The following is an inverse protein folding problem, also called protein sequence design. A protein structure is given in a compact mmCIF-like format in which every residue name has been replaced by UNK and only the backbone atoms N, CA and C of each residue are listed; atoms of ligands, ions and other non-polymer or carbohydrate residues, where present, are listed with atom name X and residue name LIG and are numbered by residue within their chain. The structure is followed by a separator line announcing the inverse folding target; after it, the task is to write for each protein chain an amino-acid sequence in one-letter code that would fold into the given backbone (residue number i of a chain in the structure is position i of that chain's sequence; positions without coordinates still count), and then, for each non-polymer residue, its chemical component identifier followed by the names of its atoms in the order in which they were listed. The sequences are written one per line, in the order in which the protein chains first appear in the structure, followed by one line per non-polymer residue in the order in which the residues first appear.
data_IF_538127564229
#
_entry.id   IF_538127564229
#
_cell.length_a   1.000
_cell.length_b   1.000
_cell.length_c   1.000
_cell.angle_alpha   90.00
_cell.angle_beta   90.00
_cell.angle_gamma   90.00
#
_symmetry.space_group_name_H-M   'P 1'
#
loop_
_entity.id
_entity.type
_entity.pdbx_description
1 polymer ?
#
# COMPACT_ATOMS: atom_id res chain seq x y z
N UNK A 1 -0.80 -48.21 -15.06
CA UNK A 1 -0.70 -46.52 -15.80
C UNK A 1 -1.77 -45.95 -14.86
N UNK A 2 -1.86 -46.64 -13.81
CA UNK A 2 -2.67 -45.44 -12.42
C UNK A 2 -1.72 -44.18 -11.95
N UNK A 3 -0.77 -44.27 -11.62
CA UNK A 3 0.10 -43.70 -10.48
C UNK A 3 0.78 -42.43 -11.49
N UNK A 4 0.94 -42.96 -12.55
CA UNK A 4 1.35 -41.93 -13.23
C UNK A 4 0.69 -40.64 -13.81
N UNK A 5 -0.69 -40.90 -14.00
CA UNK A 5 -1.50 -40.01 -14.24
C UNK A 5 -2.35 -38.76 -13.24
N UNK A 6 -1.80 -38.94 -12.15
CA UNK A 6 -2.35 -38.83 -11.11
C UNK A 6 -1.24 -37.31 -10.81
N UNK A 7 0.57 -38.05 -10.67
CA UNK A 7 1.61 -37.14 -10.36
C UNK A 7 1.50 -36.09 -12.17
N UNK A 8 0.94 -36.45 -13.23
CA UNK A 8 0.71 -35.51 -14.15
C UNK A 8 -0.47 -34.71 -14.04
N UNK A 9 -1.63 -34.80 -13.06
CA UNK A 9 -2.35 -33.99 -12.85
C UNK A 9 -1.99 -33.01 -11.92
N UNK A 10 -1.67 -33.63 -10.69
CA UNK A 10 -0.84 -32.85 -9.87
C UNK A 10 -0.20 -31.63 -10.36
N UNK A 11 0.86 -32.09 -11.30
CA UNK A 11 1.77 -31.01 -11.54
C UNK A 11 1.09 -30.23 -12.76
N UNK A 12 0.11 -30.32 -13.24
CA UNK A 12 -0.67 -29.80 -14.32
C UNK A 12 -2.03 -28.26 -13.48
N UNK A 13 -1.85 -28.95 -12.42
CA UNK A 13 -2.61 -28.09 -10.63
C UNK A 13 -1.66 -27.08 -10.52
N UNK A 14 -0.08 -27.30 -10.44
CA UNK A 14 0.68 -26.66 -9.43
C UNK A 14 0.78 -25.64 -10.70
N UNK A 15 1.46 -26.10 -12.01
CA UNK A 15 1.47 -24.72 -13.32
C UNK A 15 0.15 -23.34 -13.26
N UNK A 16 -0.50 -24.78 -13.28
CA UNK A 16 -2.22 -23.72 -13.43
C UNK A 16 -2.35 -22.45 -11.85
N UNK A 17 -1.74 -23.13 -10.61
CA UNK A 17 -1.81 -22.03 -9.45
C UNK A 17 -0.54 -21.19 -9.73
N UNK A 18 0.44 -21.61 -10.30
CA UNK A 18 1.67 -20.42 -10.62
C UNK A 18 1.42 -19.39 -11.86
N UNK A 19 0.36 -19.62 -12.84
CA UNK A 19 0.19 -18.90 -13.70
C UNK A 19 -1.06 -17.81 -13.38
N UNK A 20 -2.04 -18.26 -12.32
CA UNK A 20 -2.87 -17.65 -12.11
C UNK A 20 -2.34 -16.39 -10.94
N UNK A 21 -1.43 -16.68 -10.53
CA UNK A 21 -0.64 -15.98 -9.29
C UNK A 21 0.60 -14.95 -10.02
N UNK A 22 0.74 -15.52 -11.26
CA UNK A 22 1.66 -14.27 -11.88
C UNK A 22 0.76 -13.20 -12.86
N UNK A 23 -0.69 -13.59 -13.39
CA UNK A 23 -1.39 -13.02 -14.04
C UNK A 23 -2.20 -11.73 -12.88
N UNK A 24 -2.17 -12.37 -11.43
CA UNK A 24 -2.33 -11.62 -10.64
C UNK A 24 -1.48 -9.88 -10.47
N UNK A 25 -0.19 -10.55 -10.66
CA UNK A 25 1.33 -9.38 -10.71
C UNK A 25 0.86 -8.42 -11.60
N UNK A 26 0.42 -8.44 -12.89
CA UNK A 26 0.01 -7.47 -13.54
C UNK A 26 -1.00 -6.13 -13.07
N UNK A 27 -0.83 -5.85 -11.74
CA UNK A 27 -1.48 -4.43 -11.25
C UNK A 27 -0.57 -3.76 -12.39
N UNK A 28 -1.57 -3.20 -13.30
CA UNK A 28 -1.30 -2.26 -13.94
C UNK A 28 -0.76 -1.08 -13.05
N UNK A 29 0.31 -0.56 -13.31
CA UNK A 29 1.22 0.82 -12.85
C UNK A 29 -0.08 1.85 -13.07
N UNK A 30 -1.60 1.91 -12.11
CA UNK A 30 -1.84 3.10 -12.18
C UNK A 30 -1.93 4.30 -11.59
N UNK A 31 -1.00 4.59 -12.09
CA UNK A 31 -0.81 6.12 -11.91
C UNK A 31 -1.26 7.08 -11.44
N UNK A 32 -1.56 7.30 -10.42
CA UNK A 32 -1.96 8.31 -9.77
C UNK A 32 -1.55 10.05 -9.74
N UNK A 33 -2.18 11.09 -10.27
CA UNK A 33 -2.31 12.57 -9.76
C UNK A 33 -2.34 12.44 -8.28
N UNK A 34 -1.58 13.62 -7.94
CA UNK A 34 -1.77 14.30 -6.54
C UNK A 34 -3.51 14.46 -6.22
N UNK A 35 -3.96 15.02 -7.03
CA UNK A 35 -5.25 15.34 -7.10
C UNK A 35 -6.43 14.07 -6.91
N UNK A 36 -5.92 13.03 -7.64
CA UNK A 36 -7.05 11.43 -7.24
C UNK A 36 -6.61 11.38 -5.94
N UNK A 37 -5.38 11.11 -5.56
CA UNK A 37 -5.23 10.88 -4.31
C UNK A 37 -5.74 11.53 -3.21
N UNK A 38 -5.71 13.25 -3.27
CA UNK A 38 -6.58 14.23 -2.73
C UNK A 38 -8.13 13.98 -2.77
N UNK A 39 -8.47 13.31 -3.89
CA UNK A 39 -10.22 13.27 -3.83
C UNK A 39 -10.45 11.65 -3.04
N UNK A 40 -10.10 10.82 -2.61
CA UNK A 40 -10.21 9.42 -2.35
C UNK A 40 -10.30 9.68 -0.32
N UNK A 41 -11.23 8.61 0.04
CA UNK A 41 -11.19 9.39 1.53
C UNK A 41 -10.43 8.85 2.04
N UNK A 42 -10.78 8.94 3.60
CA UNK A 42 -9.48 8.65 4.53
C UNK A 42 -9.14 7.01 4.10
N UNK A 43 -10.07 6.37 4.46
CA UNK A 43 -9.93 4.79 4.15
C UNK A 43 -9.04 4.30 2.65
N UNK A 44 -10.30 4.67 1.99
CA UNK A 44 -9.75 4.31 0.25
C UNK A 44 -7.78 4.78 0.81
N UNK A 45 -7.91 5.90 0.52
CA UNK A 45 -6.22 6.28 0.90
C UNK A 45 -5.04 5.66 1.30
N UNK A 46 -5.72 5.26 2.93
CA UNK A 46 -4.58 4.24 3.78
C UNK A 46 -4.42 3.11 3.16
N UNK A 47 -5.96 2.62 2.76
CA UNK A 47 -5.43 1.03 2.17
C UNK A 47 -5.02 1.05 0.97
N UNK A 48 -4.79 2.08 -0.10
CA UNK A 48 -3.75 2.31 -0.82
C UNK A 48 -2.54 2.14 -0.54
N UNK A 49 -2.39 3.37 0.31
CA UNK A 49 -1.12 3.55 0.53
C UNK A 49 0.02 1.97 1.39
N UNK A 50 -1.00 1.15 2.01
CA UNK A 50 -0.67 0.10 2.83
C UNK A 50 -0.96 -0.76 1.76
N UNK A 51 -1.36 -1.17 0.52
CA UNK A 51 -0.86 -1.95 -0.83
C UNK A 51 -0.27 -1.94 -1.32
N UNK A 52 0.72 -0.23 -1.21
CA UNK A 52 1.72 -0.25 -1.91
C UNK A 52 3.16 -0.42 -0.71
N UNK A 53 2.93 -0.47 -0.08
CA UNK A 53 4.26 -0.84 1.55
C UNK A 53 4.38 0.77 2.67
N UNK A 54 3.37 1.48 2.92
CA UNK A 54 3.14 1.97 4.16
C UNK A 54 3.64 1.13 5.28
N UNK A 55 4.04 1.44 5.98
CA UNK A 55 4.57 0.95 7.46
C UNK A 55 4.56 2.21 7.95
N UNK A 56 3.29 2.43 8.85
CA UNK A 56 3.32 3.86 9.72
C UNK A 56 4.21 3.93 10.92
N UNK A 57 4.72 2.31 11.62
CA UNK A 57 5.51 2.77 12.69
C UNK A 57 4.18 1.91 13.66
N UNK A 58 5.48 1.73 15.18
CA UNK A 58 4.90 1.28 15.73
C UNK A 58 4.41 1.95 16.99
N UNK A 59 5.57 3.31 16.51
CA UNK A 59 5.50 4.75 17.66
C UNK A 59 4.37 5.59 17.48
N UNK A 60 3.90 5.39 15.71
CA UNK A 60 2.36 6.56 15.79
C UNK A 60 1.42 5.59 15.96
N UNK A 61 1.20 4.48 16.23
CA UNK A 61 0.10 3.73 16.32
C UNK A 61 0.02 3.16 18.17
N UNK A 62 1.16 3.76 18.85
CA UNK A 62 0.75 3.81 20.34
C UNK A 62 -0.03 4.87 20.58
N UNK A 63 0.03 6.12 19.52
CA UNK A 63 -0.18 7.52 20.05
C UNK A 63 -1.83 7.89 19.47
N UNK A 64 -2.00 6.86 17.86
CA UNK A 64 -3.16 6.84 17.39
C UNK A 64 -3.45 5.57 16.91
N UNK A 65 -5.20 5.73 17.15
CA UNK A 65 -5.49 4.42 16.93
C UNK A 65 -6.10 4.40 15.52
N UNK A 66 -6.11 3.65 14.76
CA UNK A 66 -5.78 2.75 13.50
C UNK A 66 -6.76 3.62 12.86
N UNK A 67 -8.54 3.89 13.30
CA UNK A 67 -8.99 4.87 12.60
C UNK A 67 -8.48 6.45 12.62
N UNK A 68 -7.91 6.71 13.54
CA UNK A 68 -7.46 8.22 13.70
C UNK A 68 -5.87 8.36 12.74
N UNK A 69 -5.41 7.46 12.58
CA UNK A 69 -4.34 6.83 11.61
C UNK A 69 -4.97 7.34 10.04
N UNK A 70 -5.95 7.00 9.69
CA UNK A 70 -6.76 7.39 8.62
C UNK A 70 -6.70 8.46 8.31
N UNK A 71 -7.73 9.47 9.63
CA UNK A 71 -8.04 10.52 9.28
C UNK A 71 -7.17 11.46 9.61
N UNK A 72 -6.20 11.45 10.30
CA UNK A 72 -4.77 11.67 9.98
C UNK A 72 -3.83 12.31 9.03
N UNK A 73 -3.56 11.26 8.34
CA UNK A 73 -3.15 10.62 6.60
C UNK A 73 -4.21 11.53 5.90
N UNK A 74 -5.45 11.89 6.10
CA UNK A 74 -6.01 12.07 5.12
C UNK A 74 -5.87 14.02 5.34
N UNK A 75 -6.06 13.93 6.65
CA UNK A 75 -6.21 15.62 7.05
C UNK A 75 -5.10 16.39 6.67
N UNK A 76 -3.79 15.62 6.88
CA UNK A 76 -2.38 16.52 7.02
C UNK A 76 -1.69 15.64 5.21
N UNK A 77 -2.36 15.37 4.56
CA UNK A 77 -1.97 14.39 3.49
C UNK A 77 -1.29 15.71 2.22
N UNK A 78 -1.50 16.98 2.47
CA UNK A 78 -0.81 18.00 1.64
C UNK A 78 0.56 18.08 1.69
N UNK A 79 0.81 17.70 3.31
CA UNK A 79 1.85 18.12 3.87
C UNK A 79 2.74 16.85 4.02
N UNK A 80 2.20 15.45 3.87
CA UNK A 80 3.00 14.12 4.38
C UNK A 80 3.50 13.79 2.78
N UNK A 81 2.89 13.97 2.01
CA UNK A 81 3.29 14.11 0.33
C UNK A 81 4.31 14.52 0.37
N UNK A 82 4.83 15.56 1.23
CA UNK A 82 5.80 16.20 0.69
C UNK A 82 7.09 16.33 1.97
N UNK A 83 6.59 14.91 2.85
CA UNK A 83 7.70 14.42 3.81
C UNK A 83 7.77 15.45 4.90
N UNK A 84 6.56 16.38 5.20
CA UNK A 84 6.31 17.14 6.09
C UNK A 84 5.32 16.41 7.08
N UNK A 85 5.27 17.74 8.19
CA UNK A 85 4.24 16.71 9.37
C UNK A 85 4.11 18.26 10.15
N UNK A 86 2.70 18.65 10.65
CA UNK A 86 2.30 19.42 11.40
C UNK A 86 2.73 19.23 12.61
N UNK A 87 3.67 18.44 12.96
CA UNK A 87 3.36 17.84 14.67
C UNK A 87 5.36 17.79 14.73
N UNK A 88 5.68 18.34 15.90
CA UNK A 88 6.70 18.19 16.48
C UNK A 88 7.61 16.70 16.62
N UNK A 89 6.93 15.85 17.13
CA UNK A 89 7.03 14.34 17.85
C UNK A 89 7.61 13.64 16.21
N UNK A 90 8.82 12.83 16.90
CA UNK A 90 9.52 12.15 15.94
C UNK A 90 8.50 10.75 14.91
N UNK A 91 8.04 10.58 15.80
CA UNK A 91 6.87 9.71 15.13
C UNK A 91 5.73 10.11 13.75
N UNK A 92 5.48 11.01 14.20
CA UNK A 92 4.66 11.88 13.22
C UNK A 92 5.96 12.15 11.91
N UNK A 93 7.30 12.50 12.16
CA UNK A 93 7.66 13.09 11.22
C UNK A 93 8.19 11.55 10.68
N UNK A 94 8.60 10.15 11.45
CA UNK A 94 8.79 8.97 10.75
C UNK A 94 7.70 8.50 10.02
N UNK A 95 6.14 9.18 10.09
CA UNK A 95 5.00 8.90 9.24
C UNK A 95 4.88 9.57 7.93
N UNK A 96 5.29 10.54 8.48
CA UNK A 96 5.35 11.87 6.78
C UNK A 96 6.60 10.97 5.81
N UNK A 97 7.67 10.95 6.30
CA UNK A 97 8.52 9.92 5.41
C UNK A 97 8.06 8.83 4.80
N UNK A 98 7.22 7.83 5.85
CA UNK A 98 7.39 6.98 4.98
C UNK A 98 5.84 7.11 3.71
N UNK A 99 5.30 7.65 3.96
CA UNK A 99 3.68 8.64 3.06
C UNK A 99 4.30 9.24 1.89
N UNK A 100 5.39 9.92 2.19
CA UNK A 100 6.29 10.52 0.90
C UNK A 100 6.81 9.29 0.26
N UNK A 101 7.40 8.38 0.47
CA UNK A 101 8.25 7.33 0.15
C UNK A 101 7.42 6.52 -0.87
N UNK A 102 5.57 5.81 -0.42
CA UNK A 102 5.18 5.59 -1.20
C UNK A 102 4.15 6.28 -2.18
N UNK A 103 3.62 7.28 -1.87
CA UNK A 103 3.87 8.59 -2.89
C UNK A 103 4.50 8.46 -4.23
N UNK A 104 5.75 8.78 -3.71
CA UNK A 104 6.36 9.06 -4.91
C UNK A 104 6.71 8.16 -5.83
N UNK A 105 6.10 6.52 -5.41
CA UNK A 105 6.00 5.44 -5.97
C UNK A 105 4.69 5.32 -7.00
N UNK A 106 3.83 5.92 -6.85
CA UNK A 106 2.09 6.08 -7.27
C UNK A 106 2.20 7.20 -8.33
N UNK A 107 2.79 8.44 -7.93
CA UNK A 107 2.64 9.46 -9.03
C UNK A 107 3.94 9.49 -9.74
N UNK A 108 3.42 9.16 -11.14
CA UNK A 108 4.76 9.38 -12.04
C UNK A 108 4.61 10.87 -12.06
N UNK A 109 5.68 11.55 -12.05
CA UNK A 109 6.01 12.84 -13.02
C UNK A 109 5.69 13.00 -14.11
#
# INVERSE_FOLDING_TARGET
MYKSKRIIAFLLSLMLIVLTSAACANKDEHHYTKADLEAMDAHELYELLSKNGLEPGTDIKEILSDKRLEEYIKEDFDLLIEGACSRSDSAYKNLADEVEKVCKKLIKE
#
